data_IF_358789142657
#
_entry.id   IF_358789142657
#
_cell.length_a   1.000
_cell.length_b   1.000
_cell.length_c   1.000
_cell.angle_alpha   90.00
_cell.angle_beta   90.00
_cell.angle_gamma   90.00
#
_symmetry.space_group_name_H-M   'P 1'
#
loop_
_entity.id
_entity.type
_entity.pdbx_description
1 polymer ?
#
# COMPACT_ATOMS: atom_id res chain seq x y z
N UNK A 1 24.90 4.35 13.08
CA UNK A 1 25.46 5.55 12.51
C UNK A 1 24.62 6.65 13.94
N UNK A 2 24.50 7.46 13.96
CA UNK A 2 24.08 8.76 14.79
C UNK A 2 23.66 10.01 14.33
N UNK A 3 22.59 10.08 14.28
CA UNK A 3 21.78 11.10 13.29
C UNK A 3 21.16 12.02 14.05
N UNK A 4 21.22 13.37 14.19
CA UNK A 4 20.57 14.22 14.98
C UNK A 4 19.74 15.34 13.87
N UNK A 5 18.52 15.40 14.38
CA UNK A 5 16.87 16.33 13.66
C UNK A 5 16.55 17.25 14.60
N UNK A 6 16.60 18.26 14.11
CA UNK A 6 15.85 19.72 14.94
C UNK A 6 14.47 19.37 15.10
N UNK A 7 13.80 19.83 16.36
CA UNK A 7 12.23 19.39 16.71
C UNK A 7 12.16 20.74 17.37
N UNK A 8 10.98 21.16 16.75
CA UNK A 8 10.05 22.34 17.70
C UNK A 8 9.87 21.52 19.02
N UNK A 9 9.85 22.35 19.77
CA UNK A 9 9.82 22.35 21.42
C UNK A 9 8.20 21.81 22.13
N UNK A 10 7.17 22.15 20.86
CA UNK A 10 5.86 22.01 20.99
C UNK A 10 5.54 20.47 20.64
N UNK A 11 6.37 20.20 19.93
CA UNK A 11 6.32 18.88 19.22
C UNK A 11 6.75 17.65 19.91
N UNK A 12 8.21 17.88 20.30
CA UNK A 12 8.84 16.88 21.39
C UNK A 12 8.02 16.57 22.51
N UNK A 13 7.41 17.89 23.20
CA UNK A 13 6.57 17.33 24.23
C UNK A 13 5.43 16.63 24.19
N UNK A 14 4.40 17.04 22.66
CA UNK A 14 3.34 16.02 22.20
C UNK A 14 4.01 14.41 21.91
N UNK A 15 5.03 14.49 21.94
CA UNK A 15 5.94 13.21 21.56
C UNK A 15 6.39 12.24 22.62
N UNK A 16 7.07 13.20 23.36
CA UNK A 16 7.17 12.44 24.44
C UNK A 16 5.98 11.89 25.52
N UNK A 17 4.63 12.45 25.69
CA UNK A 17 3.38 12.65 26.85
C UNK A 17 3.23 10.92 25.32
N UNK A 18 2.84 11.12 24.24
CA UNK A 18 2.72 9.78 23.68
C UNK A 18 3.29 8.56 23.78
N UNK A 19 4.46 8.76 23.95
CA UNK A 19 5.53 7.39 23.84
C UNK A 19 5.19 6.92 25.71
N UNK A 20 4.78 8.29 26.45
CA UNK A 20 4.49 7.52 27.83
C UNK A 20 3.05 6.74 27.68
N UNK A 21 2.06 7.41 26.89
CA UNK A 21 0.88 6.92 26.89
C UNK A 21 0.68 5.41 26.25
N UNK A 22 1.82 5.06 25.32
CA UNK A 22 2.07 3.82 24.34
C UNK A 22 2.98 3.42 25.33
N UNK A 23 3.49 3.36 26.71
CA UNK A 23 4.40 2.74 27.08
C UNK A 23 5.90 2.04 26.67
N UNK A 24 5.93 3.10 25.16
CA UNK A 24 7.09 2.82 24.58
C UNK A 24 8.22 4.00 24.79
N UNK A 25 9.28 3.49 23.93
CA UNK A 25 10.36 4.24 24.38
C UNK A 25 10.34 5.97 23.11
N UNK A 26 10.72 6.80 23.75
CA UNK A 26 10.58 8.11 22.75
C UNK A 26 11.90 7.52 21.14
N UNK A 27 12.47 6.75 21.43
CA UNK A 27 13.20 6.63 19.98
C UNK A 27 12.15 5.14 18.78
N UNK A 28 11.42 4.64 19.78
CA UNK A 28 10.25 3.60 19.46
C UNK A 28 9.48 4.20 18.23
N UNK A 29 8.93 5.17 19.10
CA UNK A 29 7.76 6.24 18.51
C UNK A 29 8.28 6.68 17.38
N UNK A 30 9.54 7.24 17.55
CA UNK A 30 9.84 8.29 16.32
C UNK A 30 10.16 7.16 15.01
N UNK A 31 10.74 5.93 15.35
CA UNK A 31 11.57 4.79 14.43
C UNK A 31 9.89 4.20 13.77
N UNK A 32 8.65 4.16 14.64
CA UNK A 32 7.56 3.62 14.41
C UNK A 32 6.56 4.88 13.29
N UNK A 33 6.61 6.12 13.87
CA UNK A 33 6.08 6.68 12.70
C UNK A 33 7.36 7.41 11.13
N UNK A 34 8.35 7.17 11.49
CA UNK A 34 9.11 7.21 9.88
C UNK A 34 8.87 5.86 9.23
N UNK A 35 8.98 4.74 10.06
CA UNK A 35 8.67 3.84 9.24
C UNK A 35 6.74 3.58 8.95
N UNK A 36 6.46 3.83 9.57
CA UNK A 36 4.66 4.77 8.53
C UNK A 36 4.59 4.85 7.68
N UNK A 37 5.81 6.27 7.97
CA UNK A 37 5.53 7.74 6.53
C UNK A 37 6.34 7.12 5.38
N UNK A 38 7.73 6.68 5.74
CA UNK A 38 8.60 6.47 4.64
C UNK A 38 8.54 4.63 4.20
N UNK A 39 8.33 3.68 5.03
CA UNK A 39 8.98 2.38 5.03
C UNK A 39 7.13 1.89 3.98
N UNK A 40 6.21 2.58 4.68
CA UNK A 40 4.67 2.33 3.49
C UNK A 40 4.86 2.57 2.13
N UNK A 41 6.00 2.62 1.48
CA UNK A 41 6.48 2.18 0.02
C UNK A 41 5.24 1.65 -0.31
N UNK A 42 4.45 2.09 -1.56
CA UNK A 42 2.84 1.64 -1.58
C UNK A 42 3.39 -0.24 -1.71
N UNK A 43 2.71 -0.85 -0.58
CA UNK A 43 2.01 -1.76 -1.47
C UNK A 43 0.97 -1.42 -2.97
N UNK A 44 1.54 -1.11 -3.67
CA UNK A 44 0.58 -1.80 -4.80
C UNK A 44 -0.37 -2.63 -4.64
N UNK A 45 -1.47 -2.29 -4.04
CA UNK A 45 -2.62 -3.18 -4.05
C UNK A 45 -2.40 -3.26 -5.46
N UNK A 46 -2.16 -4.87 -6.13
CA UNK A 46 -2.23 -5.16 -7.02
C UNK A 46 -3.59 -5.76 -6.98
N UNK A 47 -4.15 -5.25 -7.61
CA UNK A 47 -5.92 -5.25 -7.33
C UNK A 47 -6.01 -6.45 -7.92
N UNK A 48 -6.80 -7.45 -6.83
CA UNK A 48 -6.87 -8.93 -7.32
C UNK A 48 -7.33 -8.43 -9.11
N UNK A 49 -7.87 -8.16 -9.38
CA UNK A 49 -8.38 -8.02 -10.76
C UNK A 49 -7.88 -7.97 -12.17
N UNK A 50 -6.68 -7.14 -11.73
CA UNK A 50 -5.20 -6.92 -12.62
C UNK A 50 -4.60 -8.37 -13.13
N UNK A 51 -5.10 -9.41 -12.29
CA UNK A 51 -4.48 -10.55 -12.33
C UNK A 51 -5.21 -11.64 -12.97
N UNK A 52 -6.52 -10.98 -13.02
CA UNK A 52 -8.34 -11.57 -13.45
C UNK A 52 -8.00 -11.63 -15.45
N UNK A 53 -7.64 -10.34 -15.50
CA UNK A 53 -7.26 -9.98 -16.88
C UNK A 53 -6.52 -11.44 -17.90
N UNK A 54 -7.66 -12.00 -18.78
CA UNK A 54 -7.60 -12.93 -19.82
C UNK A 54 -7.62 -14.12 -19.10
N UNK A 55 -7.33 -14.31 -17.60
CA UNK A 55 -7.78 -15.82 -16.86
C UNK A 55 -8.88 -16.26 -16.72
N UNK A 56 -10.13 -15.63 -17.60
CA UNK A 56 -11.52 -16.12 -17.54
C UNK A 56 -11.42 -17.23 -18.39
N UNK A 57 -12.69 -17.44 -18.23
CA UNK A 57 -13.16 -19.12 -18.85
C UNK A 57 -13.36 -18.35 -20.46
N UNK A 58 -13.22 -17.22 -20.96
CA UNK A 58 -13.16 -16.80 -22.49
C UNK A 58 -11.95 -16.53 -22.99
N UNK A 59 -11.02 -16.50 -22.44
CA UNK A 59 -9.41 -16.47 -22.65
C UNK A 59 -9.24 -17.55 -24.12
N UNK A 60 -10.03 -18.69 -24.25
CA UNK A 60 -9.64 -19.26 -25.08
C UNK A 60 -11.07 -19.44 -26.22
N UNK A 61 -12.00 -18.71 -26.30
CA UNK A 61 -13.14 -18.66 -26.94
C UNK A 61 -12.45 -17.51 -28.19
N UNK A 62 -12.17 -18.27 -29.24
CA UNK A 62 -11.86 -17.50 -30.77
C UNK A 62 -13.17 -16.92 -30.94
N UNK A 63 -12.99 -15.87 -31.97
CA UNK A 63 -14.33 -15.24 -32.61
C UNK A 63 -14.87 -16.20 -33.50
N UNK A 64 -14.57 -17.31 -33.82
CA UNK A 64 -14.53 -17.99 -34.78
C UNK A 64 -15.37 -19.25 -34.09
N UNK A 65 -15.16 -19.15 -32.82
CA UNK A 65 -16.12 -20.22 -32.29
C UNK A 65 -17.78 -20.16 -31.85
N UNK A 66 -17.75 -18.94 -32.06
CA UNK A 66 -19.32 -18.14 -32.00
C UNK A 66 -19.99 -18.69 -32.75
N UNK A 67 -21.26 -19.65 -32.42
CA UNK A 67 -22.45 -20.07 -33.48
C UNK A 67 -22.90 -19.63 -34.19
N UNK A 68 -23.33 -17.93 -33.59
CA UNK A 68 -23.34 -16.74 -34.36
C UNK A 68 -22.83 -16.41 -35.60
N UNK A 69 -23.17 -17.48 -36.79
CA UNK A 69 -22.94 -17.34 -38.46
C UNK A 69 -23.71 -15.99 -38.43
N UNK A 70 -22.62 -15.00 -38.90
CA UNK A 70 -22.89 -13.63 -39.51
C UNK A 70 -23.93 -13.57 -40.80
N UNK A 71 -25.18 -13.26 -40.55
CA UNK A 71 -25.88 -12.99 -41.38
C UNK A 71 -25.77 -12.12 -42.61
N UNK A 72 -24.99 -12.37 -43.93
CA UNK A 72 -24.60 -11.05 -44.63
C UNK A 72 -25.86 -10.88 -45.00
N UNK A 73 -25.59 -9.31 -44.93
CA UNK A 73 -26.51 -8.39 -45.80
C UNK A 73 -25.49 -7.89 -46.83
#
# INVERSE_FOLDING_TARGET
MRTSVDLPDDLMKKAKIKAVEEEISFKELIIRALENEIGRAEEKNETPWEDLRGRGTAGGLHPNDSGFKGSKF
#
